data_IF_955909320576
#
_entry.id   IF_955909320576
#
_cell.length_a   1.000
_cell.length_b   1.000
_cell.length_c   1.000
_cell.angle_alpha   90.00
_cell.angle_beta   90.00
_cell.angle_gamma   90.00
#
_symmetry.space_group_name_H-M   'P 1'
#
loop_
_entity.id
_entity.type
_entity.pdbx_description
1 polymer ?
#
# COMPACT_ATOMS: atom_id res chain seq x y z
N UNK A 1 8.69 16.40 9.59
CA UNK A 1 9.50 15.11 8.08
C UNK A 1 9.96 13.94 9.14
N UNK A 2 9.48 12.51 8.27
CA UNK A 2 9.33 11.37 9.25
C UNK A 2 11.18 11.15 8.23
N UNK A 3 11.96 10.61 8.85
CA UNK A 3 13.27 10.36 8.47
C UNK A 3 13.09 8.45 8.17
N UNK A 4 13.77 8.48 6.77
CA UNK A 4 13.41 6.99 6.27
C UNK A 4 14.52 6.20 7.38
N UNK A 5 14.25 4.93 7.27
CA UNK A 5 15.25 3.65 8.17
C UNK A 5 16.69 3.26 7.57
N UNK A 6 17.69 3.54 7.65
CA UNK A 6 18.45 2.71 6.63
C UNK A 6 18.26 1.31 6.88
N UNK A 7 17.86 0.52 5.69
CA UNK A 7 17.79 -0.69 5.24
C UNK A 7 18.47 -0.93 3.85
N UNK A 8 18.69 -2.48 3.79
CA UNK A 8 19.44 -2.83 1.86
C UNK A 8 17.94 -2.79 1.72
N UNK A 9 18.08 -2.38 0.49
CA UNK A 9 16.31 -2.96 -0.49
C UNK A 9 16.63 -4.13 -0.51
N UNK A 10 15.27 -4.95 -0.58
CA UNK A 10 14.86 -6.57 -0.85
C UNK A 10 15.34 -7.10 -1.58
N UNK A 11 15.51 -6.35 -3.21
CA UNK A 11 16.34 -6.53 -4.03
C UNK A 11 17.66 -7.24 -3.99
N UNK A 12 18.54 -6.94 -3.13
CA UNK A 12 19.87 -7.01 -2.28
C UNK A 12 19.96 -8.35 -1.87
N UNK A 13 18.85 -8.82 -0.73
CA UNK A 13 18.83 -10.04 0.22
C UNK A 13 18.07 -11.17 -0.93
N UNK A 14 17.86 -11.15 -1.95
CA UNK A 14 17.06 -12.10 -2.26
C UNK A 14 18.05 -13.16 -3.01
N UNK A 15 18.29 -14.23 -2.00
CA UNK A 15 19.46 -15.24 -2.24
C UNK A 15 18.62 -16.51 -2.84
N UNK A 16 17.22 -16.63 -2.71
CA UNK A 16 16.74 -17.54 -4.01
C UNK A 16 15.98 -17.41 -4.39
N UNK A 17 14.94 -16.10 -4.27
CA UNK A 17 13.98 -15.69 -5.34
C UNK A 17 14.13 -14.10 -5.63
N UNK A 18 14.11 -14.40 -7.08
CA UNK A 18 14.29 -13.10 -8.13
C UNK A 18 12.87 -12.23 -7.37
N UNK A 19 13.38 -11.22 -7.25
CA UNK A 19 11.64 -9.92 -6.94
C UNK A 19 11.38 -9.48 -8.46
N UNK A 20 10.39 -9.36 -8.58
CA UNK A 20 9.89 -9.49 -10.10
C UNK A 20 9.50 -7.68 -9.60
N UNK A 21 9.91 -6.94 -10.79
CA UNK A 21 9.33 -5.42 -11.44
C UNK A 21 8.43 -5.64 -12.37
N UNK A 22 7.00 -5.51 -11.68
CA UNK A 22 5.30 -5.29 -12.40
C UNK A 22 5.52 -3.83 -12.47
N UNK A 23 4.95 -3.56 -13.98
CA UNK A 23 4.64 -2.56 -14.83
C UNK A 23 5.84 -1.33 -14.48
N UNK A 24 5.12 -0.15 -14.42
CA UNK A 24 6.64 0.99 -14.46
C UNK A 24 6.66 1.68 -13.53
N UNK A 25 7.97 1.41 -13.03
CA UNK A 25 8.77 2.52 -11.98
C UNK A 25 8.95 3.57 -11.88
N UNK A 26 8.43 4.55 -11.57
CA UNK A 26 8.96 6.41 -11.72
C UNK A 26 10.22 6.48 -11.09
N UNK A 27 11.46 6.74 -11.35
CA UNK A 27 12.44 7.15 -11.36
C UNK A 27 12.64 8.51 -10.57
N UNK A 28 11.95 8.86 -10.19
CA UNK A 28 11.71 10.30 -9.01
C UNK A 28 10.48 10.14 -7.99
N UNK A 29 9.88 8.88 -7.82
CA UNK A 29 9.16 8.55 -6.82
C UNK A 29 9.56 6.88 -5.87
N UNK A 30 8.90 6.78 -4.94
CA UNK A 30 9.68 5.83 -3.97
C UNK A 30 9.19 4.91 -4.67
N UNK A 31 10.18 3.72 -4.62
CA UNK A 31 9.96 1.97 -5.27
C UNK A 31 8.97 1.54 -4.26
N UNK A 32 7.23 0.84 -4.51
CA UNK A 32 6.79 0.04 -3.34
C UNK A 32 7.71 -1.45 -3.43
N UNK A 33 7.55 -1.44 -2.68
CA UNK A 33 8.10 -3.29 -2.34
C UNK A 33 6.81 -4.31 -1.46
N UNK A 34 5.88 -5.39 -2.15
CA UNK A 34 5.31 -5.66 -1.90
C UNK A 34 5.64 -7.09 -1.17
N UNK A 35 5.72 -8.10 0.13
CA UNK A 35 6.23 -9.48 -0.06
C UNK A 35 4.57 -10.31 -0.82
N UNK A 36 5.31 -11.60 -0.96
CA UNK A 36 4.07 -12.40 -1.45
C UNK A 36 2.63 -12.59 -0.50
N UNK A 37 2.97 -12.62 0.51
CA UNK A 37 1.92 -13.53 1.82
C UNK A 37 1.48 -12.01 2.43
N UNK A 38 1.73 -11.32 2.36
CA UNK A 38 1.01 -9.51 2.05
C UNK A 38 -0.21 -9.21 1.21
N UNK A 39 0.54 -9.50 -0.09
CA UNK A 39 -0.28 -9.62 -1.16
C UNK A 39 -1.50 -10.37 -1.10
N UNK A 40 -1.36 -11.44 -1.17
CA UNK A 40 -2.00 -12.64 -1.23
C UNK A 40 -3.47 -12.57 -0.09
N UNK A 41 -2.95 -11.87 0.96
CA UNK A 41 -3.85 -11.45 2.42
C UNK A 41 -4.93 -10.80 1.74
N UNK A 42 -4.16 -9.41 0.97
CA UNK A 42 -5.23 -8.35 0.35
C UNK A 42 -5.82 -9.09 -0.58
N UNK A 43 -5.50 -9.76 -1.45
CA UNK A 43 -6.76 -10.46 -2.56
C UNK A 43 -7.83 -11.41 -1.66
N UNK A 44 -7.14 -11.98 -0.65
CA UNK A 44 -7.98 -13.08 -0.11
C UNK A 44 -8.60 -11.88 0.18
N UNK A 45 -8.81 -11.05 0.34
CA UNK A 45 -9.53 -9.94 1.80
C UNK A 45 -10.61 -9.17 0.38
N UNK A 46 -10.25 -9.06 -0.01
CA UNK A 46 -10.97 -8.33 -1.54
C UNK A 46 -11.33 -9.01 -1.84
N UNK A 47 -12.07 -10.29 -2.05
CA UNK A 47 -12.79 -11.10 -2.58
C UNK A 47 -13.75 -11.63 -1.20
N UNK A 48 -13.86 -11.33 0.18
CA UNK A 48 -14.82 -11.17 1.20
C UNK A 48 -15.83 -10.62 0.67
N UNK A 49 -16.03 -9.40 0.44
CA UNK A 49 -17.51 -8.76 -0.52
C UNK A 49 -17.19 -8.05 -2.27
N UNK A 50 -18.04 -8.90 -2.89
CA UNK A 50 -18.15 -8.12 -4.07
C UNK A 50 -18.95 -7.63 -4.67
N UNK A 51 -19.56 -7.36 -4.09
CA UNK A 51 -20.58 -6.13 -4.01
C UNK A 51 -20.45 -4.81 -3.38
N UNK A 52 -19.69 -4.63 -2.65
CA UNK A 52 -19.81 -3.27 -1.49
C UNK A 52 -18.01 -3.46 -1.61
N UNK A 53 -17.55 -2.28 -1.24
CA UNK A 53 -16.63 -1.43 -1.41
C UNK A 53 -15.48 -1.97 0.28
N UNK A 54 -14.52 -2.38 0.30
CA UNK A 54 -14.47 -3.01 1.72
C UNK A 54 -12.66 -2.44 1.49
N UNK A 55 -11.95 -2.16 2.72
CA UNK A 55 -10.75 -1.60 2.26
C UNK A 55 -9.86 -2.05 3.83
N UNK A 56 -8.58 -1.31 3.81
CA UNK A 56 -7.64 -1.46 5.12
C UNK A 56 -6.47 -0.59 4.81
N UNK A 57 -5.60 -0.91 5.90
CA UNK A 57 -4.30 0.11 5.79
C UNK A 57 -3.17 -0.61 5.51
N UNK A 58 -2.16 -0.57 4.77
CA UNK A 58 -1.08 -0.71 4.01
C UNK A 58 0.10 -0.66 5.45
N UNK A 59 0.90 -1.18 5.83
CA UNK A 59 1.69 -1.24 7.07
C UNK A 59 2.94 -1.71 6.79
N UNK A 60 4.11 -0.67 7.38
CA UNK A 60 5.37 -0.81 6.71
C UNK A 60 6.13 -0.14 7.31
N UNK A 61 7.42 0.55 6.47
CA UNK A 61 8.12 2.04 6.41
C UNK A 61 8.72 2.48 5.51
N UNK A 62 8.86 3.88 5.74
CA UNK A 62 9.73 4.35 5.11
C UNK A 62 11.39 3.89 5.16
N UNK A 63 12.28 3.74 4.01
CA UNK A 63 13.39 2.91 4.04
C UNK A 63 14.11 3.48 2.99
N UNK A 64 15.59 3.90 3.36
CA UNK A 64 16.55 4.19 2.81
C UNK A 64 17.91 2.87 2.64
N UNK A 65 18.14 2.56 1.47
CA UNK A 65 19.44 1.61 0.71
C UNK A 65 20.40 2.68 0.49
N UNK A 66 21.59 2.72 1.23
CA UNK A 66 22.83 3.90 1.19
C UNK A 66 23.98 3.02 0.72
N UNK A 67 23.70 1.79 0.52
CA UNK A 67 24.83 0.52 -0.33
C UNK A 67 25.03 0.55 -1.40
N UNK A 68 24.44 1.33 -2.10
CA UNK A 68 24.00 1.68 -3.61
C UNK A 68 24.61 2.49 -4.47
N UNK A 69 25.46 3.51 -3.25
CA UNK A 69 26.38 4.60 -3.93
C UNK A 69 25.30 5.76 -4.80
N UNK A 70 24.08 5.84 -4.40
CA UNK A 70 22.80 6.88 -4.22
C UNK A 70 21.98 6.27 -3.19
N UNK A 71 21.56 7.34 -2.74
CA UNK A 71 20.29 7.08 -1.76
C UNK A 71 19.11 6.27 -2.49
N UNK A 72 18.37 5.34 -2.51
CA UNK A 72 17.69 5.10 -3.01
C UNK A 72 16.41 4.74 -1.91
N UNK A 73 15.41 5.26 -1.92
CA UNK A 73 14.24 5.67 -1.26
C UNK A 73 13.16 4.47 -1.41
N UNK A 74 12.74 3.72 -0.47
CA UNK A 74 11.30 3.09 -1.11
C UNK A 74 10.47 3.03 0.12
N UNK A 75 9.65 2.07 -0.46
CA UNK A 75 8.35 1.65 0.72
C UNK A 75 8.49 0.29 0.88
N UNK A 76 8.40 -0.66 1.74
CA UNK A 76 7.69 -2.18 2.14
C UNK A 76 6.65 -2.34 2.94
N UNK A 77 5.43 -2.94 1.92
CA UNK A 77 4.26 -2.85 2.87
C UNK A 77 4.61 -4.54 3.21
N UNK A 78 4.96 -4.61 4.84
CA UNK A 78 5.41 -5.70 5.05
C UNK A 78 4.02 -6.35 5.71
N UNK A 79 3.10 -5.81 6.01
CA UNK A 79 1.87 -6.37 6.48
C UNK A 79 0.27 -5.67 5.95
N UNK A 80 -0.84 -6.25 6.32
CA UNK A 80 -2.12 -5.66 5.96
C UNK A 80 -2.83 -5.36 7.07
N UNK A 81 -3.99 -4.19 7.34
CA UNK A 81 -4.77 -4.21 8.52
C UNK A 81 -5.88 -4.04 7.99
N UNK A 82 -6.71 -5.33 8.03
CA UNK A 82 -8.33 -4.73 7.57
C UNK A 82 -8.62 -3.91 8.49
N UNK A 83 -9.15 -2.72 7.60
CA UNK A 83 -10.26 -1.85 8.17
C UNK A 83 -11.69 -2.35 8.87
N UNK A 84 -12.06 -2.40 9.93
CA UNK A 84 -13.49 -2.54 10.92
C UNK A 84 -14.38 -1.41 11.01
N UNK A 85 -15.43 -1.37 11.20
CA UNK A 85 -16.36 -0.44 11.28
C UNK A 85 -16.42 0.79 10.13
N UNK A 86 -15.85 0.50 8.92
CA UNK A 86 -16.01 1.38 8.02
C UNK A 86 -17.43 1.57 7.47
N UNK A 87 -17.88 2.78 7.37
CA UNK A 87 -19.34 2.98 6.39
C UNK A 87 -19.19 2.34 4.88
N UNK A 88 -19.25 1.71 4.99
CA UNK A 88 -19.73 0.99 2.99
C UNK A 88 -20.80 1.50 2.51
N UNK A 89 -21.05 2.18 1.68
CA UNK A 89 -21.54 2.47 0.44
C UNK A 89 -21.56 1.52 -0.81
N UNK A 90 -22.31 1.42 -1.78
CA UNK A 90 -22.18 0.59 -2.52
C UNK A 90 -20.81 0.44 -3.71
N UNK A 91 -20.62 2.74 -3.65
CA UNK A 91 -19.72 3.29 -4.25
C UNK A 91 -18.70 4.02 -3.62
N UNK A 92 -18.42 4.15 -1.80
CA UNK A 92 -17.65 4.64 -1.20
C UNK A 92 -17.03 4.20 -0.28
N UNK A 93 -16.14 3.86 0.43
CA UNK A 93 -15.58 3.79 1.80
C UNK A 93 -14.95 4.73 2.10
N UNK A 94 -15.26 5.29 3.80
CA UNK A 94 -15.19 5.96 4.61
C UNK A 94 -14.29 5.53 5.91
N UNK A 95 -13.21 5.80 6.30
CA UNK A 95 -12.45 5.98 7.40
C UNK A 95 -13.36 6.62 8.32
N UNK A 96 -13.79 6.04 9.24
CA UNK A 96 -14.34 7.33 10.24
C UNK A 96 -12.90 7.40 11.13
N UNK A 97 -13.39 8.37 12.45
CA UNK A 97 -12.24 8.88 13.28
C UNK A 97 -12.29 7.56 14.05
N UNK A 98 -12.95 6.63 14.55
CA UNK A 98 -12.86 5.62 15.48
C UNK A 98 -12.39 4.48 14.82
N UNK A 99 -12.21 4.38 13.71
CA UNK A 99 -12.00 3.13 12.48
C UNK A 99 -9.85 3.90 12.14
N UNK A 100 -10.07 4.74 12.20
CA UNK A 100 -8.76 5.46 12.95
C UNK A 100 -7.65 5.03 13.70
N UNK A 101 -9.04 5.63 14.69
CA UNK A 101 -8.43 5.21 16.07
C UNK A 101 -8.02 3.92 16.27
N UNK A 102 -8.64 3.40 16.35
CA UNK A 102 -8.63 1.51 16.27
C UNK A 102 -6.99 0.92 15.20
N UNK A 103 -7.18 1.77 14.06
CA UNK A 103 -6.04 1.07 13.30
C UNK A 103 -4.66 2.06 13.82
N UNK A 104 -4.86 2.67 14.36
CA UNK A 104 -3.17 3.53 15.33
C UNK A 104 -2.96 2.66 16.92
N UNK A 105 -3.71 2.00 17.17
CA UNK A 105 -4.09 1.36 18.58
C UNK A 105 -3.43 -0.28 18.03
N UNK A 106 -4.06 -0.64 17.27
CA UNK A 106 -3.34 -1.99 16.38
C UNK A 106 -2.09 -1.92 16.22
N UNK A 107 -1.55 -0.83 15.12
CA UNK A 107 -0.15 -0.95 14.69
C UNK A 107 0.54 -0.55 15.67
N UNK A 108 -0.22 0.36 16.74
CA UNK A 108 1.04 0.38 17.50
C UNK A 108 0.97 -0.87 18.82
N UNK A 109 0.22 -1.80 18.83
CA UNK A 109 -0.10 -2.76 19.84
C UNK A 109 1.17 -4.25 19.09
N UNK A 110 0.92 -4.22 18.19
CA UNK A 110 0.86 -5.57 16.60
C UNK A 110 2.18 -5.52 16.09
N UNK A 111 2.65 -4.34 16.23
CA UNK A 111 3.77 -3.46 14.77
C UNK A 111 4.23 -2.19 15.47
N UNK A 112 4.61 -2.07 16.53
CA UNK A 112 5.06 -1.57 17.65
C UNK A 112 6.41 -0.32 16.81
N UNK A 113 7.17 -1.65 15.66
CA UNK A 113 8.45 -0.32 14.77
C UNK A 113 7.66 -0.11 13.64
N UNK A 114 6.77 -0.10 12.91
CA UNK A 114 5.84 -0.34 11.75
C UNK A 114 5.13 1.47 12.07
N UNK A 115 4.71 1.60 10.93
CA UNK A 115 3.81 2.57 10.66
C UNK A 115 2.17 2.57 9.74
N UNK A 116 1.35 3.17 9.39
CA UNK A 116 0.59 3.33 8.02
C UNK A 116 1.37 3.81 7.09
N UNK A 117 1.78 2.96 6.08
CA UNK A 117 2.41 4.03 5.09
C UNK A 117 1.19 3.78 3.91
N UNK A 118 -0.12 3.15 4.01
CA UNK A 118 -0.75 3.99 2.83
C UNK A 118 -2.20 2.88 3.03
N UNK A 119 -3.26 3.16 1.99
CA UNK A 119 -4.38 2.44 2.45
C UNK A 119 -4.37 1.48 0.77
N UNK A 120 -5.66 0.55 1.28
CA UNK A 120 -6.19 -0.49 0.17
C UNK A 120 -8.17 -0.08 0.21
N UNK A 121 -8.19 -0.06 -1.19
CA UNK A 121 -10.29 -0.75 -1.19
C UNK A 121 -10.21 -1.30 -2.57
N UNK A 122 -11.27 -1.72 -2.35
CA UNK A 122 -11.68 -2.47 -3.35
C UNK A 122 -13.10 -1.61 -4.62
N UNK A 123 -12.93 -1.99 -5.76
CA UNK A 123 -14.09 -1.40 -6.64
C UNK A 123 -14.87 -2.39 -6.84
N UNK A 124 -15.68 -3.41 -6.94
CA UNK A 124 -15.80 -4.31 -7.31
C UNK A 124 -16.81 -4.34 -8.70
N UNK A 125 -16.21 -4.44 -9.99
CA UNK A 125 -16.51 -4.26 -11.04
C UNK A 125 -16.93 -2.94 -11.52
N UNK A 126 -15.64 -2.06 -11.33
CA UNK A 126 -15.77 -0.48 -11.54
C UNK A 126 -14.15 -0.41 -12.47
N UNK A 127 -13.42 -1.45 -12.02
CA UNK A 127 -11.91 -1.09 -12.73
C UNK A 127 -11.18 -0.84 -11.34
N UNK A 128 -9.39 -0.21 -11.70
CA UNK A 128 -8.99 -0.03 -11.13
C UNK A 128 -8.37 1.50 -11.25
N UNK A 129 -8.61 2.80 -10.68
CA UNK A 129 -8.46 3.91 -10.22
C UNK A 129 -9.06 4.63 -9.32
N UNK A 130 -8.37 5.53 -9.12
CA UNK A 130 -8.87 6.67 -7.68
C UNK A 130 -9.99 7.44 -8.40
N UNK A 131 -11.32 7.57 -7.72
CA UNK A 131 -11.94 7.75 -7.92
C UNK A 131 -11.97 9.69 -7.47
N UNK A 132 -12.71 10.72 -7.70
CA UNK A 132 -12.58 12.41 -6.84
C UNK A 132 -12.75 12.00 -5.57
N UNK A 133 -13.54 10.98 -4.70
CA UNK A 133 -13.62 11.20 -3.60
C UNK A 133 -12.00 10.22 -2.83
N UNK A 134 -11.50 9.07 -3.48
CA UNK A 134 -10.78 8.50 -3.36
C UNK A 134 -9.46 9.47 -2.73
N UNK A 135 -9.07 10.30 -4.16
CA UNK A 135 -8.20 11.24 -4.25
C UNK A 135 -8.17 12.13 -2.85
N UNK A 136 -9.62 12.37 -2.72
CA UNK A 136 -9.53 13.74 -1.58
C UNK A 136 -9.41 13.06 -0.17
N UNK A 137 -9.18 11.60 -0.40
CA UNK A 137 -9.03 10.83 0.91
C UNK A 137 -7.57 10.72 1.12
N UNK A 138 -7.07 10.25 -0.10
CA UNK A 138 -5.52 10.03 -0.35
C UNK A 138 -4.69 11.67 0.16
N UNK A 139 -5.17 13.18 -0.73
CA UNK A 139 -4.80 14.05 -0.46
C UNK A 139 -4.47 14.89 1.25
N UNK A 140 -5.47 14.13 1.70
CA UNK A 140 -6.04 14.93 3.35
C UNK A 140 -4.96 14.06 4.20
N UNK A 141 -5.00 12.14 3.79
CA UNK A 141 -4.72 11.57 4.97
C UNK A 141 -3.54 10.63 4.51
N UNK A 142 -3.05 10.82 3.58
CA UNK A 142 -2.39 10.16 3.18
C UNK A 142 -1.23 11.21 2.23
N UNK A 143 -1.32 12.10 2.79
CA UNK A 143 -0.59 13.40 2.03
C UNK A 143 1.15 13.35 1.61
N UNK A 144 1.97 12.47 2.01
CA UNK A 144 3.39 12.66 2.35
C UNK A 144 3.54 12.08 0.17
N UNK A 145 4.84 12.45 0.16
CA UNK A 145 5.35 11.96 -1.07
C UNK A 145 5.53 10.30 -1.31
N UNK A 146 5.65 9.41 0.11
CA UNK A 146 6.10 7.96 0.04
C UNK A 146 5.16 7.68 0.43
N UNK A 147 3.65 8.12 0.73
CA UNK A 147 2.34 7.42 0.79
C UNK A 147 1.37 6.96 -0.34
N UNK A 148 1.48 5.32 -0.07
CA UNK A 148 0.53 4.93 -1.14
C UNK A 148 -1.09 4.46 -1.57
N UNK A 149 -1.56 4.16 -2.08
CA UNK A 149 -2.72 3.72 -2.35
C UNK A 149 -2.57 2.23 -3.13
N UNK A 150 -3.77 1.59 -3.06
CA UNK A 150 -3.74 -0.05 -3.66
C UNK A 150 -5.19 0.04 -3.99
N UNK A 151 -6.14 -0.09 -5.23
CA UNK A 151 -6.69 -0.81 -5.32
C UNK A 151 -7.26 -1.70 -5.97
N UNK A 152 -8.14 -2.49 -5.71
CA UNK A 152 -8.59 -4.12 -6.24
C UNK A 152 -9.71 -4.13 -7.04
N UNK A 153 -9.99 -4.17 -8.04
CA UNK A 153 -11.48 -4.79 -8.56
C UNK A 153 -11.43 -6.68 -8.18
N UNK A 154 -12.12 -6.91 -7.32
CA UNK A 154 -11.72 -8.41 -7.14
C UNK A 154 -13.17 -9.65 -8.61
N UNK A 155 -13.67 -8.35 -8.81
CA UNK A 155 -14.67 -8.82 -10.29
C UNK A 155 -13.85 -9.23 -11.40
N UNK A 156 -13.01 -8.57 -11.70
CA UNK A 156 -11.95 -8.70 -12.80
C UNK A 156 -10.87 -8.87 -12.67
N UNK A 157 -10.14 -9.33 -11.45
CA UNK A 157 -9.03 -9.90 -10.50
C UNK A 157 -8.12 -8.66 -11.44
N UNK A 158 -8.10 -7.44 -10.86
CA UNK A 158 -7.18 -6.63 -11.46
C UNK A 158 -7.09 -6.17 -9.95
N UNK A 159 -5.60 -5.06 -10.21
CA UNK A 159 -5.52 -4.13 -9.04
C UNK A 159 -4.14 -3.29 -9.07
N UNK A 160 -3.98 -2.51 -8.76
CA UNK A 160 -3.05 -1.15 -9.23
C UNK A 160 -2.60 -0.60 -7.94
N UNK A 161 -1.19 -0.08 -7.95
CA UNK A 161 -0.78 0.71 -7.07
C UNK A 161 -1.05 2.42 -7.41
N UNK A 162 -0.85 2.96 -6.40
CA UNK A 162 -1.04 4.81 -7.08
C UNK A 162 0.00 5.36 -5.78
N UNK A 163 0.58 6.09 -6.37
CA UNK A 163 1.33 7.19 -5.67
C UNK A 163 1.47 8.71 -6.11
N UNK A 164 2.28 9.62 -5.37
CA UNK A 164 2.71 10.61 -5.67
C UNK A 164 3.48 10.41 -6.60
N UNK A 165 3.59 11.43 -7.53
CA UNK A 165 4.14 11.70 -9.15
C UNK A 165 4.22 13.38 -8.88
N UNK A 166 5.39 13.90 -8.50
CA UNK A 166 5.26 15.31 -8.04
C UNK A 166 4.14 15.83 -7.32
N UNK A 167 3.36 16.44 -8.00
CA UNK A 167 2.08 17.39 -7.56
C UNK A 167 0.58 16.58 -7.05
N UNK A 168 0.97 15.33 -8.24
CA UNK A 168 -0.24 14.67 -8.64
C UNK A 168 -0.06 12.82 -8.34
N UNK A 169 -1.67 12.36 -8.07
CA UNK A 169 -1.05 10.86 -8.13
C UNK A 169 -2.16 9.98 -9.15
N UNK A 170 -1.03 9.54 -9.38
CA UNK A 170 -0.51 7.84 -10.55
C UNK A 170 -0.64 6.86 -10.57
N UNK A 171 -1.31 6.03 -11.23
CA UNK A 171 -1.06 4.43 -11.30
C UNK A 171 0.46 4.26 -10.90
N UNK A 172 0.96 3.17 -10.69
CA UNK A 172 2.76 3.09 -10.54
C UNK A 172 2.81 1.48 -10.56
N UNK A 173 4.34 1.07 -10.98
CA UNK A 173 4.71 -0.41 -10.62
C UNK A 173 5.17 -0.76 -9.79
N UNK A 174 5.32 -1.44 -8.96
CA UNK A 174 5.83 -2.22 -7.71
C UNK A 174 6.99 -3.55 -7.82
N UNK A 175 7.70 -3.52 -6.86
CA UNK A 175 7.98 -4.62 -7.11
C UNK A 175 7.81 -5.92 -5.75
N UNK A 176 7.61 -7.15 -6.53
CA UNK A 176 6.91 -7.92 -5.71
C UNK A 176 8.29 -9.03 -5.03
N UNK A 177 8.15 -8.89 -3.76
CA UNK A 177 9.55 -9.98 -3.13
C UNK A 177 8.44 -11.77 -2.39
N UNK A 178 8.90 -12.16 -3.13
CA UNK A 178 9.06 -13.69 -2.87
C UNK A 178 9.34 -14.12 -1.80
N UNK A 179 8.57 -14.80 -0.52
CA UNK A 179 8.62 -15.02 0.81
C UNK A 179 9.90 -16.05 0.52
N UNK A 180 10.35 -15.73 1.06
CA UNK A 180 11.88 -17.13 2.02
C UNK A 180 11.00 -17.97 2.72
N UNK A 181 11.54 -18.89 2.53
CA UNK A 181 11.10 -20.24 2.67
C UNK A 181 12.38 -20.19 4.20
#
# INVERSE_FOLDING_TARGET
MIEPIAKPAPIKQSINGKCQRIGRIEKKAVTIFIRDCVLDAILDFSDEDLQREIGGFLIGNLYIDKDSGKDFRYVEVEHFLPAVDVKSHSASLTFTHDTWSQANNEVASRFSDKRIIGWHHTHPGLGVFLSAYDLFIHRNFFGCDWQIAMVVDPNQREFAFFQWQQDDVHDCGFVYVPDTN
#
